data_IF_550430856011
#
_entry.id   IF_550430856011
#
_cell.length_a   1.000
_cell.length_b   1.000
_cell.length_c   1.000
_cell.angle_alpha   90.00
_cell.angle_beta   90.00
_cell.angle_gamma   90.00
#
_symmetry.space_group_name_H-M   'P 1'
#
loop_
_entity.id
_entity.type
_entity.pdbx_description
1 polymer ?
#
# COMPACT_ATOMS: atom_id res chain seq x y z
N UNK A 1 8.80 9.11 -0.93
CA UNK A 1 8.32 8.09 -2.15
C UNK A 1 9.23 7.12 -1.00
N UNK A 2 7.56 6.30 -0.93
CA UNK A 2 8.35 5.13 -0.32
C UNK A 2 8.54 3.71 -1.73
N UNK A 3 9.31 2.85 -1.59
CA UNK A 3 9.07 1.69 -2.44
C UNK A 3 9.36 0.79 -1.79
N UNK A 4 8.68 -0.48 -2.18
CA UNK A 4 8.68 -1.75 -1.34
C UNK A 4 8.68 -2.48 -3.13
N UNK A 5 10.22 -2.87 -3.35
CA UNK A 5 10.22 -4.27 -4.48
C UNK A 5 10.03 -5.30 -4.40
N UNK A 6 9.48 -6.45 -5.07
CA UNK A 6 8.91 -7.21 -5.18
C UNK A 6 8.93 -8.16 -4.02
N UNK A 7 7.74 -8.35 -3.35
CA UNK A 7 7.47 -9.61 -2.10
C UNK A 7 6.44 -10.44 -2.80
N UNK A 8 6.77 -12.13 -1.57
CA UNK A 8 5.57 -13.04 -1.70
C UNK A 8 5.21 -12.83 -0.47
N UNK A 9 3.84 -13.52 -0.38
CA UNK A 9 3.05 -13.82 0.65
C UNK A 9 2.45 -12.45 1.49
N UNK A 10 2.22 -12.67 2.81
CA UNK A 10 2.28 -11.34 3.71
C UNK A 10 3.49 -10.37 3.70
N UNK A 11 3.44 -9.09 4.28
CA UNK A 11 4.44 -7.92 4.98
C UNK A 11 3.65 -7.17 4.65
N UNK A 12 5.02 -5.82 4.51
CA UNK A 12 4.37 -4.58 4.97
C UNK A 12 5.82 -3.34 4.50
N UNK A 13 5.66 -2.61 5.00
CA UNK A 13 6.60 -0.98 5.57
C UNK A 13 6.20 -0.64 6.25
N UNK A 14 7.28 0.14 7.08
CA UNK A 14 7.11 1.40 7.83
C UNK A 14 7.74 2.76 7.21
N UNK A 15 7.26 3.73 6.97
CA UNK A 15 8.05 4.63 7.32
C UNK A 15 7.99 6.05 8.18
N UNK A 16 8.91 6.76 8.43
CA UNK A 16 9.69 7.69 8.95
C UNK A 16 8.12 9.28 8.84
N UNK A 17 7.14 9.18 8.08
CA UNK A 17 6.98 10.48 7.63
C UNK A 17 6.20 10.58 6.52
N UNK A 18 4.80 11.51 6.54
CA UNK A 18 4.15 12.15 5.59
C UNK A 18 4.27 13.54 5.30
N UNK A 19 4.18 13.97 4.48
CA UNK A 19 4.17 15.56 4.93
C UNK A 19 2.69 15.78 4.69
N UNK A 20 1.69 16.29 5.91
CA UNK A 20 0.57 16.57 5.99
C UNK A 20 -0.06 17.30 4.76
N UNK A 21 0.72 18.64 4.63
CA UNK A 21 0.07 19.54 3.11
C UNK A 21 -0.05 19.12 1.71
N UNK A 22 0.30 17.74 1.87
CA UNK A 22 -0.03 17.04 0.18
C UNK A 22 -0.51 15.87 0.39
N UNK A 23 -1.72 15.07 -0.31
CA UNK A 23 -1.98 14.09 -0.51
C UNK A 23 -0.95 12.95 -0.58
N UNK A 24 -1.46 12.14 0.03
CA UNK A 24 -0.85 10.79 -0.15
C UNK A 24 -0.94 9.70 -0.98
N UNK A 25 -0.76 9.55 -1.82
CA UNK A 25 -1.31 8.10 -2.67
C UNK A 25 -0.29 6.98 -2.38
N UNK A 26 -1.13 5.74 -2.24
CA UNK A 26 -0.75 4.41 -1.99
C UNK A 26 -1.18 3.41 -2.96
N UNK A 27 -0.40 3.02 -3.47
CA UNK A 27 -0.73 2.08 -5.16
C UNK A 27 0.26 1.10 -4.64
N UNK A 28 -0.65 -0.04 -4.93
CA UNK A 28 0.22 -2.05 -4.70
C UNK A 28 -0.18 -2.55 -5.92
N UNK A 29 0.66 -3.08 -6.60
CA UNK A 29 0.22 -3.97 -7.87
C UNK A 29 0.74 -5.32 -7.16
N UNK A 30 -0.40 -6.59 -7.87
CA UNK A 30 0.29 -7.76 -7.39
C UNK A 30 -0.51 -8.74 -8.70
N UNK A 31 0.54 -10.33 -8.63
CA UNK A 31 0.30 -11.13 -9.57
C UNK A 31 0.47 -12.74 -8.56
N UNK A 32 -0.53 -13.98 -9.01
CA UNK A 32 -0.20 -15.02 -8.55
C UNK A 32 -1.74 -16.20 -8.21
N UNK A 33 -2.79 -15.17 -8.60
CA UNK A 33 -3.80 -16.21 -8.39
C UNK A 33 -4.34 -15.97 -6.89
N UNK A 34 -5.49 -14.81 -6.42
CA UNK A 34 -6.09 -14.59 -4.89
C UNK A 34 -6.02 -12.97 -4.87
N UNK A 35 -5.97 -12.71 -4.14
CA UNK A 35 -5.94 -11.33 -3.97
C UNK A 35 -4.75 -10.72 -2.52
N UNK A 36 -4.80 -9.43 -2.66
CA UNK A 36 -4.43 -8.95 -1.53
C UNK A 36 -5.08 -7.62 -0.60
N UNK A 37 -5.04 -8.14 0.64
CA UNK A 37 -5.50 -6.70 1.79
C UNK A 37 -4.81 -5.61 2.07
N UNK A 38 -4.89 -4.80 1.64
CA UNK A 38 -3.71 -3.24 2.05
C UNK A 38 -4.33 -2.59 3.03
N UNK A 39 -3.69 -2.44 3.80
CA UNK A 39 -3.90 -1.39 5.50
C UNK A 39 -3.41 -0.68 6.04
N UNK A 40 -3.11 0.41 6.09
CA UNK A 40 -2.35 1.91 6.04
C UNK A 40 -2.47 2.34 7.62
N UNK A 41 -2.11 2.57 8.23
CA UNK A 41 -2.09 2.98 9.67
C UNK A 41 -1.34 3.79 10.23
N UNK A 42 -1.61 4.31 11.27
CA UNK A 42 -0.73 5.32 12.32
C UNK A 42 -1.61 5.54 13.67
N UNK A 43 -1.14 4.95 14.59
CA UNK A 43 -2.08 4.72 15.46
C UNK A 43 -3.36 3.88 15.63
N UNK A 44 -3.84 4.12 14.54
CA UNK A 44 -5.90 3.99 14.23
C UNK A 44 -5.69 3.02 12.58
N UNK A 45 -6.66 2.37 12.02
CA UNK A 45 -6.48 2.16 10.64
C UNK A 45 -6.73 4.10 9.82
N UNK A 46 -6.47 4.05 9.03
CA UNK A 46 -6.55 5.56 8.15
C UNK A 46 -6.91 5.21 6.76
N UNK A 47 -6.40 3.87 5.96
CA UNK A 47 -7.32 3.45 4.63
C UNK A 47 -6.59 2.26 4.68
N UNK A 48 -7.61 1.62 3.98
CA UNK A 48 -7.69 -0.18 3.93
C UNK A 48 -8.45 -0.68 2.41
N UNK A 49 -7.91 -1.19 1.43
CA UNK A 49 -8.15 -1.49 -0.20
C UNK A 49 -7.88 -2.97 -0.26
N UNK A 50 -8.52 -3.29 -0.72
CA UNK A 50 -8.33 -5.20 -1.62
C UNK A 50 -7.81 -4.89 -3.21
N UNK A 51 -6.79 -5.70 -3.68
CA UNK A 51 -6.48 -5.80 -4.69
C UNK A 51 -6.81 -7.44 -5.22
N UNK A 52 -7.94 -7.74 -6.65
CA UNK A 52 -7.24 -9.16 -6.89
C UNK A 52 -6.16 -8.89 -7.76
N UNK A 53 -5.63 -10.30 -7.77
CA UNK A 53 -4.04 -10.66 -8.28
C UNK A 53 -4.71 -11.65 -8.92
N UNK A 54 -4.82 -11.52 -10.53
CA UNK A 54 -4.80 -12.64 -11.66
C UNK A 54 -3.57 -13.22 -11.79
N UNK A 55 -3.57 -14.35 -12.16
CA UNK A 55 -2.68 -15.23 -12.56
C UNK A 55 -2.08 -14.84 -13.73
N UNK A 56 -0.69 -14.75 -14.55
CA UNK A 56 -0.15 -14.25 -15.28
C UNK A 56 -0.43 -12.82 -15.80
N UNK A 57 -1.00 -11.90 -15.19
CA UNK A 57 -1.01 -10.60 -15.30
C UNK A 57 -0.72 -9.84 -13.93
N UNK A 58 -0.68 -8.34 -14.20
CA UNK A 58 -0.48 -7.44 -12.39
C UNK A 58 -2.24 -6.92 -12.25
N UNK A 59 -2.43 -7.61 -11.36
CA UNK A 59 -3.74 -6.11 -10.73
C UNK A 59 -3.13 -5.15 -10.13
N UNK A 60 -3.71 -4.33 -10.23
CA UNK A 60 -3.17 -2.81 -9.77
C UNK A 60 -4.08 -1.94 -8.60
N UNK A 61 -4.29 -1.86 -7.36
CA UNK A 61 -4.87 -0.98 -7.09
C UNK A 61 -4.04 0.51 -5.78
N UNK A 62 -5.26 1.10 -6.10
CA UNK A 62 -4.31 2.88 -5.36
C UNK A 62 -5.57 3.13 -4.60
N UNK A 63 -5.21 4.14 -3.36
CA UNK A 63 -6.21 4.82 -2.39
C UNK A 63 -5.26 5.81 -2.53
N UNK A 64 -6.31 7.00 -2.71
CA UNK A 64 -5.88 8.58 -2.57
C UNK A 64 -6.38 8.77 -1.04
N UNK A 65 -5.05 9.56 -0.12
CA UNK A 65 -5.73 10.17 1.07
C UNK A 65 -5.42 11.63 0.62
N UNK A 66 -6.51 12.36 1.18
CA UNK A 66 -6.54 13.60 1.10
C UNK A 66 -5.38 14.18 1.74
N UNK A 67 -5.02 15.45 1.76
CA UNK A 67 -3.84 16.44 2.65
C UNK A 67 -4.69 16.32 4.04
N UNK A 68 -3.62 16.37 4.96
CA UNK A 68 -3.99 15.80 6.79
C UNK A 68 -4.71 14.47 7.56
N UNK A 69 -5.07 13.66 6.05
CA UNK A 69 -5.53 12.69 6.59
C UNK A 69 -4.53 11.60 7.39
N UNK A 70 -3.41 12.12 6.95
CA UNK A 70 -1.68 11.41 6.81
C UNK A 70 -1.41 12.31 7.34
N UNK A 71 -1.15 11.87 9.07
CA UNK A 71 -0.32 13.16 10.03
C UNK A 71 0.96 13.06 9.82
N UNK A 72 1.44 13.99 10.36
CA UNK A 72 2.84 14.38 10.26
C UNK A 72 3.68 12.91 11.52
N UNK A 73 4.33 12.21 11.28
CA UNK A 73 4.63 11.07 12.04
C UNK A 73 4.71 9.68 11.40
N UNK A 74 5.37 8.80 12.01
CA UNK A 74 5.22 7.41 11.65
C UNK A 74 3.82 6.94 10.89
N UNK A 75 3.79 6.04 9.91
CA UNK A 75 2.96 5.08 9.40
C UNK A 75 3.45 3.73 8.95
N UNK A 76 2.48 2.64 9.25
CA UNK A 76 2.54 1.25 8.75
C UNK A 76 1.67 0.85 7.68
N UNK A 77 2.14 0.18 6.66
CA UNK A 77 1.48 -0.45 5.68
C UNK A 77 1.54 -1.68 5.93
N UNK A 78 0.64 -2.69 5.95
CA UNK A 78 0.65 -4.22 5.97
C UNK A 78 -0.47 -4.69 4.99
N UNK A 79 0.48 -5.80 4.27
CA UNK A 79 -0.46 -6.55 3.01
C UNK A 79 -0.22 -7.96 3.59
N UNK A 80 -1.61 -8.06 3.40
CA UNK A 80 -2.32 -10.04 3.94
C UNK A 80 -2.66 -10.21 2.51
N UNK A 81 -1.45 -11.73 2.23
CA UNK A 81 -1.82 -12.38 0.98
C UNK A 81 -2.90 -12.87 0.85
N UNK A 82 -3.98 -13.67 0.18
CA UNK A 82 -4.78 -14.82 0.49
C UNK A 82 -3.86 -16.04 0.44
N UNK A 83 -2.58 -15.92 0.00
CA UNK A 83 -1.50 -16.68 -0.53
C UNK A 83 -0.31 -16.52 -0.66
N UNK A 84 0.90 -17.39 0.22
CA UNK A 84 2.21 -17.38 -0.31
C UNK A 84 2.68 -17.22 -1.63
N UNK A 85 2.01 -17.54 -2.70
CA UNK A 85 2.10 -17.56 -3.84
C UNK A 85 1.85 -16.29 -4.70
N UNK A 86 1.43 -15.40 -3.86
CA UNK A 86 0.44 -14.09 -4.16
C UNK A 86 1.86 -13.20 -3.88
N UNK A 87 2.42 -12.58 -5.28
CA UNK A 87 3.70 -11.70 -5.19
C UNK A 87 2.83 -10.04 -5.15
N UNK A 88 3.59 -9.12 -4.57
CA UNK A 88 3.36 -8.04 -5.00
C UNK A 88 4.27 -6.74 -4.61
N UNK A 89 4.21 -5.48 -5.18
CA UNK A 89 5.12 -4.59 -4.98
C UNK A 89 4.26 -3.46 -4.66
N UNK A 90 5.01 -2.48 -3.91
CA UNK A 90 3.92 -1.12 -3.42
C UNK A 90 4.97 0.09 -3.47
N UNK A 91 4.07 1.07 -3.93
CA UNK A 91 4.34 2.54 -3.82
C UNK A 91 3.69 4.03 -2.60
N UNK A 92 4.16 4.53 -2.30
CA UNK A 92 3.83 5.89 -2.06
C UNK A 92 4.40 6.90 -2.35
N UNK A 93 3.42 7.75 -2.46
CA UNK A 93 3.86 8.98 -3.29
C UNK A 93 3.18 9.83 -2.58
N UNK A 94 4.02 11.27 -2.93
CA UNK A 94 2.75 12.68 -2.43
C UNK A 94 3.23 13.54 -3.26
N UNK A 95 2.72 14.03 -4.43
CA UNK A 95 2.65 14.42 -5.35
C UNK A 95 2.17 16.19 -5.28
N UNK A 96 3.09 16.36 -5.79
CA UNK A 96 3.04 18.21 -5.82
C UNK A 96 2.45 18.54 -6.79
N UNK A 97 1.57 19.57 -6.69
CA UNK A 97 0.38 19.83 -7.72
C UNK A 97 1.66 21.03 -8.71
#
# INVERSE_FOLDING_TARGET
>A
MVWVEERTGDGGVASGGAWEGLPTVLTVACEGGGDVRVTMSQETEVAAFSVDCPAGEAGVGSVTMDAGVVRPGSFVIGVDASSDVVRWALTVTQPES
#
